data_IF_628099866311
#
_entry.id   IF_628099866311
#
_cell.length_a   1.000
_cell.length_b   1.000
_cell.length_c   1.000
_cell.angle_alpha   90.00
_cell.angle_beta   90.00
_cell.angle_gamma   90.00
#
_symmetry.space_group_name_H-M   'P 1'
#
loop_
_entity.id
_entity.type
_entity.pdbx_description
1 polymer ?
#
# COMPACT_ATOMS: atom_id res chain seq x y z
N UNK A 1 -21.08 -13.96 4.81
CA UNK A 1 -19.40 -13.23 4.72
C UNK A 1 -19.56 -13.30 2.85
N UNK A 2 -19.10 -11.92 2.84
CA UNK A 2 -19.05 -11.52 1.36
C UNK A 2 -17.80 -12.21 0.43
N UNK A 3 -18.11 -12.94 -0.84
CA UNK A 3 -17.01 -14.07 -1.23
C UNK A 3 -16.86 -13.11 -2.87
N UNK A 4 -15.84 -12.61 -2.43
CA UNK A 4 -15.84 -11.66 -3.86
C UNK A 4 -15.39 -12.32 -5.07
N UNK A 5 -15.82 -12.18 -6.35
CA UNK A 5 -15.44 -12.82 -7.47
C UNK A 5 -14.00 -13.13 -7.88
N UNK A 6 -13.74 -13.86 -8.50
CA UNK A 6 -12.20 -14.07 -8.61
C UNK A 6 -11.49 -12.95 -9.48
N UNK A 7 -11.93 -12.26 -10.09
CA UNK A 7 -11.36 -11.19 -10.98
C UNK A 7 -11.24 -10.15 -9.81
N UNK A 8 -12.32 -10.23 -8.89
CA UNK A 8 -11.82 -8.88 -7.55
C UNK A 8 -10.91 -9.32 -7.09
N UNK A 9 -10.83 -10.46 -6.72
CA UNK A 9 -9.50 -11.36 -5.78
C UNK A 9 -8.57 -10.99 -6.27
N UNK A 10 -7.79 -10.54 -7.59
CA UNK A 10 -6.85 -10.62 -7.91
C UNK A 10 -6.08 -9.38 -8.05
N UNK A 11 -7.02 -8.04 -7.79
CA UNK A 11 -6.80 -6.58 -7.16
C UNK A 11 -6.57 -6.30 -6.52
N UNK A 12 -7.30 -7.05 -5.70
CA UNK A 12 -7.35 -6.26 -4.10
C UNK A 12 -6.61 -7.60 -3.28
N UNK A 13 -6.23 -8.37 -3.38
CA UNK A 13 -5.84 -9.71 -2.93
C UNK A 13 -4.85 -8.63 -1.96
N UNK A 14 -3.98 -9.35 -1.34
CA UNK A 14 -3.34 -8.99 0.10
C UNK A 14 -3.40 -7.56 0.87
N UNK A 15 -3.23 -6.56 -0.55
CA UNK A 15 -3.10 -5.06 0.44
C UNK A 15 -4.29 -4.70 0.22
N UNK A 16 -5.60 -5.32 -0.03
CA UNK A 16 -6.95 -4.27 0.01
C UNK A 16 -7.93 -5.02 0.70
N UNK A 17 -7.39 -5.98 1.13
CA UNK A 17 -8.81 -6.93 1.76
C UNK A 17 -9.34 -6.57 2.67
N UNK A 18 -10.17 -6.37 3.69
CA UNK A 18 -10.46 -5.38 4.72
C UNK A 18 -10.55 -6.86 5.69
N UNK A 19 -10.63 -6.94 6.96
CA UNK A 19 -10.92 -7.74 7.77
C UNK A 19 -12.23 -7.19 8.87
N UNK A 20 -13.36 -7.73 8.42
CA UNK A 20 -14.25 -7.03 9.47
C UNK A 20 -14.30 -7.37 10.96
N UNK A 21 -13.35 -8.05 11.57
CA UNK A 21 -13.32 -8.05 12.77
C UNK A 21 -12.09 -7.58 13.44
N UNK A 22 -11.71 -7.02 12.42
CA UNK A 22 -9.98 -6.09 13.03
C UNK A 22 -10.52 -4.86 12.03
N UNK A 23 -11.35 -4.21 12.37
CA UNK A 23 -11.46 -2.88 11.53
C UNK A 23 -10.16 -1.78 11.14
N UNK A 24 -9.23 -1.73 12.35
CA UNK A 24 -8.35 -1.17 12.20
C UNK A 24 -7.81 -1.45 11.19
N UNK A 25 -7.38 -2.87 11.05
CA UNK A 25 -6.43 -3.27 9.70
C UNK A 25 -7.06 -2.66 8.31
N UNK A 26 -8.10 -2.38 8.27
CA UNK A 26 -9.14 -1.22 7.12
C UNK A 26 -8.18 -0.35 6.81
N UNK A 27 -8.18 0.34 7.85
CA UNK A 27 -7.38 1.83 8.56
C UNK A 27 -6.05 1.83 7.86
N UNK A 28 -5.07 0.81 8.64
CA UNK A 28 -4.21 0.73 8.39
C UNK A 28 -3.44 0.26 6.75
N UNK A 29 -4.18 -0.91 6.32
CA UNK A 29 -4.23 -0.74 4.81
C UNK A 29 -4.26 0.63 3.94
N UNK A 30 -5.62 1.53 4.29
CA UNK A 30 -5.81 2.83 4.05
C UNK A 30 -4.45 3.54 3.60
N UNK A 31 -4.09 3.90 5.15
CA UNK A 31 -2.44 4.52 4.74
C UNK A 31 -1.56 4.04 4.11
N UNK A 32 -1.62 2.69 3.46
CA UNK A 32 -0.60 1.91 2.72
C UNK A 32 -0.44 2.15 1.34
N UNK A 33 -2.17 2.37 1.16
CA UNK A 33 -2.51 2.74 -0.07
C UNK A 33 -2.82 4.19 -0.50
N UNK A 34 -3.08 4.94 0.69
CA UNK A 34 -2.58 6.84 0.00
C UNK A 34 -1.01 6.65 -0.17
N UNK A 35 -0.20 5.94 0.46
CA UNK A 35 1.11 6.60 0.35
C UNK A 35 1.76 5.67 -1.37
N UNK A 36 0.82 4.71 -1.69
CA UNK A 36 1.44 3.78 -3.01
C UNK A 36 0.67 5.14 -3.49
N UNK A 37 -0.65 5.64 -3.79
CA UNK A 37 -1.14 6.93 -4.86
C UNK A 37 -0.20 7.92 -4.87
N UNK A 38 0.23 8.00 -3.38
CA UNK A 38 1.19 9.44 -3.29
C UNK A 38 2.70 8.94 -4.50
N UNK A 39 3.05 7.77 -4.10
CA UNK A 39 4.39 7.32 -4.58
C UNK A 39 4.26 7.45 -6.10
N UNK A 40 3.26 7.19 -6.25
CA UNK A 40 3.33 7.34 -7.86
C UNK A 40 2.59 8.50 -8.86
N UNK A 41 2.46 9.81 -7.79
CA UNK A 41 1.76 10.98 -8.19
C UNK A 41 2.68 11.63 -9.16
N UNK A 42 2.26 11.48 -10.14
CA UNK A 42 3.90 11.79 -11.42
C UNK A 42 2.65 13.49 -11.41
N UNK A 43 2.09 14.44 -10.91
CA UNK A 43 1.65 15.31 -10.68
C UNK A 43 2.33 16.33 -9.95
N UNK A 44 2.88 15.80 -8.72
CA UNK A 44 3.58 16.33 -7.68
C UNK A 44 4.52 15.71 -6.96
N UNK A 45 5.49 16.27 -7.69
CA UNK A 45 6.71 15.11 -7.48
C UNK A 45 7.20 15.81 -5.83
N UNK A 46 7.00 16.62 -5.46
CA UNK A 46 7.19 16.86 -3.65
C UNK A 46 6.79 16.33 -2.96
N UNK A 47 5.13 15.52 -3.13
CA UNK A 47 4.35 14.37 -2.78
C UNK A 47 5.11 12.64 -2.92
N UNK A 48 5.27 12.86 -4.21
CA UNK A 48 6.02 11.45 -4.54
C UNK A 48 7.26 11.18 -4.17
N UNK A 49 8.27 12.14 -4.06
CA UNK A 49 9.39 12.11 -3.33
C UNK A 49 8.89 11.57 -1.43
N UNK A 50 8.16 12.32 -1.24
CA UNK A 50 7.76 11.91 0.74
C UNK A 50 7.77 10.51 0.73
N UNK A 51 6.34 10.30 0.08
CA UNK A 51 5.89 9.14 -0.31
C UNK A 51 6.89 7.71 -0.49
N UNK A 52 7.73 8.06 -1.18
CA UNK A 52 9.20 6.95 -1.95
C UNK A 52 9.80 6.68 -0.89
N UNK A 53 10.25 8.14 -0.09
CA UNK A 53 11.17 8.23 1.08
C UNK A 53 10.38 6.69 2.49
N UNK A 54 9.33 7.30 2.65
CA UNK A 54 8.52 6.55 3.52
C UNK A 54 8.39 4.79 3.44
N UNK A 55 8.25 4.60 2.01
CA UNK A 55 8.74 3.13 1.94
C UNK A 55 9.65 2.29 1.82
N UNK A 56 11.03 3.45 1.39
CA UNK A 56 11.88 2.53 1.25
C UNK A 56 13.32 3.23 2.37
N UNK A 57 12.94 3.69 3.25
CA UNK A 57 14.01 4.30 4.55
C UNK A 57 14.06 2.95 5.37
N UNK A 58 15.61 2.75 5.69
CA UNK A 58 15.51 1.61 6.67
C UNK A 58 16.12 1.91 7.76
N UNK A 59 16.56 2.92 8.25
CA UNK A 59 16.71 2.88 9.51
C UNK A 59 15.78 4.49 10.17
N UNK A 60 15.34 4.69 11.61
CA UNK A 60 15.27 5.36 12.18
C UNK A 60 13.55 5.60 12.44
N UNK A 61 13.07 6.84 12.40
CA UNK A 61 11.71 6.82 13.17
C UNK A 61 10.89 6.68 11.83
N UNK A 62 11.07 7.25 10.78
CA UNK A 62 10.25 6.82 9.63
C UNK A 62 10.31 5.22 9.27
N UNK A 63 11.33 4.62 9.24
CA UNK A 63 11.26 3.17 8.95
C UNK A 63 10.25 2.56 9.92
N UNK A 64 10.51 3.15 11.00
CA UNK A 64 9.92 2.49 12.10
C UNK A 64 8.56 2.65 12.52
N UNK A 65 7.87 3.96 11.78
CA UNK A 65 6.52 4.30 11.42
C UNK A 65 6.15 2.98 10.25
N UNK A 66 6.83 2.83 9.24
CA UNK A 66 6.11 2.16 8.09
C UNK A 66 5.71 0.86 8.53
N UNK A 67 7.02 0.21 9.17
CA UNK A 67 6.78 -0.96 9.91
C UNK A 67 5.68 -1.21 10.68
N UNK A 68 5.32 -0.06 11.22
CA UNK A 68 4.57 -0.26 11.99
C UNK A 68 2.95 -0.08 11.84
N UNK A 69 3.04 0.39 10.35
CA UNK A 69 1.54 0.53 9.67
C UNK A 69 1.12 -0.91 9.39
N UNK A 70 2.56 -1.09 8.85
CA UNK A 70 2.25 -2.85 8.17
C UNK A 70 1.96 -3.83 9.16
N UNK A 71 2.59 -3.81 9.97
CA UNK A 71 2.18 -4.75 11.00
C UNK A 71 1.41 -4.79 10.94
N UNK A 72 0.35 -3.19 11.41
CA UNK A 72 -0.56 -3.62 12.16
C UNK A 72 -1.99 -3.97 10.46
N UNK A 73 -1.69 -3.31 10.19
CA UNK A 73 -2.65 -3.93 8.72
C UNK A 73 -2.00 -5.56 8.22
N UNK A 74 -1.28 -6.21 9.24
CA UNK A 74 -1.25 -7.69 8.83
C UNK A 74 -0.67 -8.31 7.68
N UNK A 75 0.30 -7.49 7.14
CA UNK A 75 0.64 -7.35 5.94
C UNK A 75 2.53 -7.41 6.20
N UNK A 76 2.71 -7.85 5.24
CA UNK A 76 4.38 -8.45 5.41
C UNK A 76 4.86 -6.72 5.04
N UNK A 77 5.55 -5.97 5.38
CA UNK A 77 6.70 -5.21 5.30
C UNK A 77 7.42 -4.93 3.92
N UNK A 78 8.13 -6.40 3.71
CA UNK A 78 8.96 -6.57 2.25
C UNK A 78 8.35 -6.45 1.33
N UNK A 79 6.80 -7.11 1.27
CA UNK A 79 6.15 -7.46 0.27
C UNK A 79 5.58 -6.05 -0.60
N UNK A 80 5.36 -5.23 0.49
CA UNK A 80 4.92 -3.96 0.17
C UNK A 80 5.80 -3.29 -0.10
N UNK A 81 7.17 -3.41 0.36
CA UNK A 81 8.18 -2.69 -0.42
C UNK A 81 8.22 -2.95 -1.79
N UNK A 82 8.32 -4.45 -2.18
CA UNK A 82 8.32 -5.12 -3.51
C UNK A 82 7.55 -4.25 -4.31
N UNK A 83 5.75 -4.59 -3.69
CA UNK A 83 5.06 -3.92 -4.72
C UNK A 83 4.88 -2.64 -5.04
N UNK A 84 5.38 -1.92 -4.31
CA UNK A 84 5.71 0.06 -4.33
C UNK A 84 7.05 0.08 -5.04
N UNK A 85 8.09 -0.88 -5.20
CA UNK A 85 8.92 -0.31 -6.00
C UNK A 85 8.33 -1.00 -7.26
N UNK A 86 8.17 -1.93 -7.63
CA UNK A 86 7.16 -2.41 -9.18
C UNK A 86 6.32 -0.91 -9.37
N UNK A 87 5.50 -0.81 -8.57
CA UNK A 87 4.65 0.72 -8.96
C UNK A 87 5.39 1.77 -9.40
N UNK A 88 6.01 1.59 -8.82
CA UNK A 88 7.11 3.41 -8.90
C UNK A 88 7.69 3.43 -10.72
N UNK A 89 8.46 2.43 -10.34
CA UNK A 89 9.16 1.78 -11.75
C UNK A 89 8.20 1.62 -12.88
N UNK A 90 6.82 1.74 -12.78
CA UNK A 90 5.92 1.15 -13.74
C UNK A 90 5.65 2.39 -14.70
N UNK A 91 6.20 2.20 -16.04
CA UNK A 91 5.39 3.30 -16.65
C UNK A 91 4.29 3.77 -16.47
N UNK A 92 2.89 2.74 -16.39
CA UNK A 92 1.64 2.75 -16.49
C UNK A 92 0.62 2.49 -14.82
N UNK A 93 -0.23 3.60 -14.28
CA UNK A 93 -0.72 3.64 -13.27
C UNK A 93 -0.97 2.46 -12.53
N UNK A 94 -0.88 2.27 -10.93
CA UNK A 94 -1.20 1.00 -10.20
C UNK A 94 -2.55 0.46 -10.89
N UNK A 95 -2.68 -0.63 -10.66
CA UNK A 95 -4.13 -1.47 -11.26
C UNK A 95 -5.09 -0.69 -10.12
N UNK A 96 -4.68 -1.06 -8.36
CA UNK A 96 -5.48 -1.03 -7.71
C UNK A 96 -6.71 -0.34 -7.52
N UNK A 97 -6.36 0.88 -7.97
CA UNK A 97 -7.39 2.32 -7.87
C UNK A 97 -8.39 1.56 -8.29
N UNK A 98 -8.83 1.36 -9.67
CA UNK A 98 -9.57 0.52 -10.48
C UNK A 98 -10.06 -0.99 -10.19
N UNK A 99 -9.52 -1.07 -9.56
CA UNK A 99 -10.11 -2.65 -9.67
C UNK A 99 -10.85 -2.89 -8.04
N UNK A 100 -11.27 -1.86 -7.67
CA UNK A 100 -11.71 -1.53 -6.35
C UNK A 100 -13.31 -1.35 -6.18
#
# INVERSE_FOLDING_TARGET
>A
MYKPKKNEELFIDPIVQFDREVPERGLYMAIILQALLDATNKSNESIAKRARAWFFCSVGVTCNNFEFICENANIDAGSVRSYAYEAIHSEQAPNFKYKI
#
